data_IF_076226538033
#
_entry.id   IF_076226538033
#
_cell.length_a   1.000
_cell.length_b   1.000
_cell.length_c   1.000
_cell.angle_alpha   90.00
_cell.angle_beta   90.00
_cell.angle_gamma   90.00
#
_symmetry.space_group_name_H-M   'P 1'
#
loop_
_entity.id
_entity.type
_entity.pdbx_description
1 polymer ?
#
# COMPACT_ATOMS: atom_id res chain seq x y z
N UNK A 1 -21.14 -2.30 -3.90
CA UNK A 1 -19.79 -1.49 -4.07
C UNK A 1 -19.38 -0.93 -2.06
N UNK A 2 -18.23 -0.27 -2.53
CA UNK A 2 -17.69 0.54 -0.95
C UNK A 2 -18.06 2.31 -1.72
N UNK A 3 -18.66 2.89 0.05
CA UNK A 3 -18.54 4.13 -0.40
C UNK A 3 -17.42 5.05 0.26
N UNK A 4 -16.17 5.89 -0.48
CA UNK A 4 -15.40 6.26 0.37
C UNK A 4 -15.69 7.68 0.42
N UNK A 5 -15.68 8.33 1.37
CA UNK A 5 -16.24 10.20 1.32
C UNK A 5 -14.86 10.80 1.76
N UNK A 6 -14.33 11.86 1.41
CA UNK A 6 -13.22 13.11 1.74
C UNK A 6 -14.39 13.89 2.68
N UNK A 7 -14.40 13.96 3.58
CA UNK A 7 -14.52 15.17 4.91
C UNK A 7 -13.98 16.30 4.82
N UNK A 8 -12.98 16.29 4.20
CA UNK A 8 -11.78 17.52 4.02
C UNK A 8 -12.53 18.61 3.23
N UNK A 9 -11.94 19.94 3.06
CA UNK A 9 -11.55 20.96 2.60
C UNK A 9 -10.76 20.53 1.67
N UNK A 10 -9.72 20.09 1.99
CA UNK A 10 -8.61 19.60 0.65
C UNK A 10 -9.00 18.62 -0.31
N UNK A 11 -8.29 18.20 -1.08
CA UNK A 11 -8.57 17.33 -2.45
C UNK A 11 -7.33 15.63 -1.80
N UNK A 12 -7.76 15.14 -1.16
CA UNK A 12 -6.80 13.88 -1.42
C UNK A 12 -6.65 12.95 -2.67
N UNK A 13 -5.31 13.62 -2.78
CA UNK A 13 -4.72 13.03 -4.67
C UNK A 13 -3.87 11.67 -4.19
N UNK A 14 -3.85 10.90 -4.76
CA UNK A 14 -3.26 9.62 -4.99
C UNK A 14 -2.61 9.15 -3.46
N UNK A 15 -3.36 9.63 -2.78
CA UNK A 15 -3.75 8.99 -1.12
C UNK A 15 -4.16 7.50 -1.16
N UNK A 16 -3.30 6.69 -0.42
CA UNK A 16 -3.67 4.95 -0.23
C UNK A 16 -4.58 5.30 1.39
N UNK A 17 -5.95 4.98 0.88
CA UNK A 17 -7.20 4.97 1.69
C UNK A 17 -6.97 3.44 2.52
N UNK A 18 -7.20 3.18 3.80
CA UNK A 18 -7.52 1.61 4.55
C UNK A 18 -9.03 1.28 4.47
N UNK A 19 -9.35 0.27 3.90
CA UNK A 19 -10.79 -0.53 3.96
C UNK A 19 -10.81 -1.56 5.07
N UNK A 20 -11.24 -2.08 5.88
CA UNK A 20 -11.21 -3.23 7.01
C UNK A 20 -11.72 -3.92 5.74
N UNK A 21 -11.50 -5.01 6.00
CA UNK A 21 -11.84 -6.80 5.50
C UNK A 21 -12.92 -7.10 5.53
N UNK A 22 -13.37 -6.78 6.97
CA UNK A 22 -14.79 -7.06 7.74
C UNK A 22 -15.55 -5.83 6.35
N UNK A 23 -15.45 -4.88 6.34
CA UNK A 23 -16.23 -3.88 5.51
C UNK A 23 -16.44 -4.89 4.15
N UNK A 24 -15.22 -4.65 3.08
CA UNK A 24 -15.12 -5.49 2.39
C UNK A 24 -16.10 -7.00 1.72
N UNK A 25 -16.11 -7.33 2.69
CA UNK A 25 -16.55 -9.12 2.73
C UNK A 25 -18.30 -9.03 3.10
N UNK A 26 -18.33 -7.74 3.59
CA UNK A 26 -20.04 -7.31 3.35
C UNK A 26 -20.39 -6.87 2.64
N UNK A 27 -19.84 -6.06 2.08
CA UNK A 27 -20.12 -5.18 0.74
C UNK A 27 -20.11 -6.36 -0.86
N UNK A 28 -19.10 -7.73 -0.58
CA UNK A 28 -18.80 -8.17 -1.50
C UNK A 28 -18.34 -9.83 -1.04
N UNK A 29 -19.07 -10.16 -0.39
CA UNK A 29 -19.32 -12.04 -0.22
C UNK A 29 -18.26 -12.41 -0.73
N UNK A 30 -18.45 -12.69 -1.79
CA UNK A 30 -17.69 -13.43 -3.10
C UNK A 30 -16.24 -13.06 -3.29
N UNK A 31 -15.92 -12.04 -2.39
CA UNK A 31 -14.42 -11.96 -3.11
C UNK A 31 -13.22 -12.91 -2.98
N UNK A 32 -12.74 -13.18 -4.32
CA UNK A 32 -11.68 -13.87 -4.60
C UNK A 32 -10.37 -12.69 -4.74
N UNK A 33 -9.30 -12.83 -3.45
CA UNK A 33 -8.16 -12.14 -3.52
C UNK A 33 -7.23 -12.41 -4.90
N UNK A 34 -7.31 -13.73 -5.42
CA UNK A 34 -6.51 -13.86 -6.69
C UNK A 34 -7.20 -13.19 -8.13
N UNK A 35 -8.99 -12.98 -8.20
CA UNK A 35 -9.19 -12.67 -9.16
C UNK A 35 -10.12 -11.02 -8.90
N UNK A 36 -9.82 -10.02 -8.16
CA UNK A 36 -9.76 -8.91 -7.68
C UNK A 36 -9.69 -7.96 -8.64
N UNK A 37 -10.71 -7.08 -9.32
CA UNK A 37 -10.82 -6.37 -9.78
C UNK A 37 -11.89 -5.19 -9.18
N UNK A 38 -11.08 -3.95 -8.90
CA UNK A 38 -11.73 -2.63 -8.23
C UNK A 38 -11.51 -1.25 -9.07
N UNK A 39 -12.74 -0.78 -9.66
CA UNK A 39 -12.53 0.62 -10.07
C UNK A 39 -13.26 1.56 -9.14
N UNK A 40 -12.91 2.89 -9.56
CA UNK A 40 -13.48 4.35 -9.04
C UNK A 40 -13.95 4.75 -10.29
N UNK A 41 -15.09 5.47 -10.61
CA UNK A 41 -15.80 6.25 -11.87
C UNK A 41 -15.45 5.56 -13.12
N UNK A 42 -15.28 4.11 -13.25
CA UNK A 42 -15.03 3.46 -14.45
C UNK A 42 -13.61 3.48 -14.47
N UNK A 43 -12.37 3.73 -13.67
CA UNK A 43 -11.46 3.58 -14.13
C UNK A 43 -10.74 2.57 -12.84
N UNK A 44 -9.75 1.76 -13.22
CA UNK A 44 -9.28 0.51 -12.49
C UNK A 44 -8.52 1.51 -11.48
N UNK A 45 -8.37 0.71 -10.56
CA UNK A 45 -7.47 1.75 -8.86
C UNK A 45 -6.27 0.22 -8.54
N UNK A 46 -5.07 0.95 -8.50
CA UNK A 46 -4.36 0.41 -7.75
C UNK A 46 -4.91 -0.32 -5.94
N UNK A 47 -4.46 -1.58 -6.06
CA UNK A 47 -4.62 -2.06 -4.73
C UNK A 47 -3.92 -2.79 -3.91
N UNK A 48 -3.79 -3.33 -2.81
CA UNK A 48 -3.30 -4.52 -2.12
C UNK A 48 -3.76 -4.71 -0.77
N UNK A 49 -3.60 -6.29 -0.67
CA UNK A 49 -3.93 -6.59 0.59
C UNK A 49 -2.91 -6.35 1.44
N UNK A 50 -3.41 -6.12 3.02
CA UNK A 50 -2.63 -5.38 4.02
C UNK A 50 -3.17 -6.79 5.03
N UNK A 51 -1.91 -7.27 5.54
CA UNK A 51 -1.83 -8.50 6.54
C UNK A 51 -1.56 -8.36 8.14
N UNK A 52 -0.55 -7.01 8.16
CA UNK A 52 -0.53 -7.03 9.60
C UNK A 52 0.36 -7.63 10.12
N UNK A 53 1.28 -8.84 9.65
CA UNK A 53 1.90 -9.49 10.29
C UNK A 53 1.02 -11.09 10.53
N UNK A 54 -0.26 -11.33 10.08
CA UNK A 54 -1.63 -11.79 10.15
C UNK A 54 -1.25 -12.93 8.82
N UNK A 55 -2.20 -13.86 9.28
CA UNK A 55 -2.63 -15.50 8.58
C UNK A 55 -2.97 -14.29 7.30
N UNK A 56 -4.52 -13.68 7.41
CA UNK A 56 -5.61 -13.21 6.92
C UNK A 56 -5.29 -11.61 6.77
N UNK A 57 -5.97 -11.46 5.50
CA UNK A 57 -5.75 -9.98 5.29
C UNK A 57 -6.85 -9.61 6.21
N UNK A 58 -5.98 -8.05 6.93
CA UNK A 58 -6.91 -6.96 7.46
C UNK A 58 -8.02 -5.87 7.13
N UNK A 59 -6.56 -5.72 5.89
CA UNK A 59 -7.16 -4.11 4.90
C UNK A 59 -7.21 -4.60 3.98
N UNK A 60 -7.72 -3.87 2.64
CA UNK A 60 -7.42 -3.47 1.63
C UNK A 60 -6.87 -1.93 1.45
N UNK A 61 -6.55 -1.75 0.96
CA UNK A 61 -5.34 -0.57 0.29
C UNK A 61 -5.74 -0.24 -0.40
N UNK A 62 -6.28 0.98 -0.69
CA UNK A 62 -6.50 1.27 -2.62
C UNK A 62 -6.14 3.00 -2.39
N UNK A 63 -5.39 3.10 -4.06
CA UNK A 63 -4.88 4.16 -4.21
C UNK A 63 -5.98 5.01 -4.91
N UNK A 64 -6.62 6.36 -4.16
CA UNK A 64 -7.84 7.10 -4.70
C UNK A 64 -7.29 8.45 -4.97
N UNK A 65 -8.41 9.30 -5.59
CA UNK A 65 -8.25 10.78 -5.59
C UNK A 65 -9.96 11.35 -5.40
N UNK A 66 -9.89 11.77 -4.52
CA UNK A 66 -11.21 12.15 -3.80
C UNK A 66 -11.38 13.67 -3.63
N UNK A 67 -12.16 14.49 -4.27
CA UNK A 67 -12.26 15.42 -4.30
C UNK A 67 -12.64 15.86 -2.69
N UNK A 68 -12.86 17.82 -2.51
CA UNK A 68 -12.98 18.19 -1.08
C UNK A 68 -14.40 17.98 -0.78
N UNK A 69 -14.99 17.60 0.22
CA UNK A 69 -16.54 17.11 0.64
C UNK A 69 -17.09 16.35 -0.28
N UNK A 70 -16.46 15.34 -0.87
CA UNK A 70 -16.47 14.33 -2.73
C UNK A 70 -16.83 13.20 -2.25
N UNK A 71 -17.27 12.37 -2.29
CA UNK A 71 -17.88 10.67 -1.96
C UNK A 71 -17.77 10.33 -3.55
N UNK A 72 -17.25 8.76 -3.68
CA UNK A 72 -16.95 8.57 -4.41
C UNK A 72 -17.09 7.04 -4.47
N UNK A 73 -17.52 6.64 -5.53
CA UNK A 73 -17.89 4.85 -5.13
C UNK A 73 -16.67 4.32 -5.66
N UNK A 74 -16.47 2.99 -4.84
CA UNK A 74 -16.13 1.70 -5.36
C UNK A 74 -16.46 0.82 -6.46
N UNK A 75 -16.29 -0.14 -7.23
CA UNK A 75 -16.95 -1.16 -7.79
C UNK A 75 -16.10 -2.05 -7.65
N UNK A 76 -16.60 -2.86 -7.28
CA UNK A 76 -15.54 -4.57 -6.70
C UNK A 76 -16.03 -5.81 -7.70
N UNK A 77 -15.20 -6.47 -8.04
CA UNK A 77 -16.08 -7.77 -9.36
C UNK A 77 -14.68 -8.43 -9.76
N UNK A 78 -15.53 -9.66 -9.98
CA UNK A 78 -14.52 -10.55 -10.28
C UNK A 78 -13.54 -10.34 -11.67
N UNK A 79 -12.37 -10.42 -11.83
CA UNK A 79 -11.94 -10.32 -12.83
C UNK A 79 -10.00 -10.28 -12.44
N UNK A 80 -9.35 -10.47 -13.31
CA UNK A 80 -7.80 -10.63 -13.39
C UNK A 80 -7.61 -8.49 -13.39
N UNK A 81 -6.71 -8.44 -12.05
CA UNK A 81 -6.15 -7.45 -11.90
C UNK A 81 -5.01 -7.07 -12.99
N UNK A 82 -5.23 -5.92 -13.55
CA UNK A 82 -4.49 -5.05 -14.16
C UNK A 82 -2.97 -4.66 -13.56
N UNK A 83 -2.04 -4.82 -14.96
CA UNK A 83 -0.62 -4.16 -14.17
C UNK A 83 -0.48 -3.01 -13.36
N UNK A 84 0.04 -2.95 -11.93
CA UNK A 84 0.50 -1.74 -11.73
C UNK A 84 2.01 -1.05 -11.58
N UNK A 85 2.65 -0.16 -12.00
CA UNK A 85 3.71 0.42 -12.09
C UNK A 85 3.90 0.56 -10.67
N UNK A 86 4.83 -0.36 -9.76
CA UNK A 86 5.80 -0.16 -8.75
C UNK A 86 6.31 1.29 -8.81
N UNK A 87 5.76 2.29 -7.51
CA UNK A 87 6.31 3.32 -7.20
C UNK A 87 7.49 3.53 -5.86
N UNK A 88 7.53 2.43 -5.27
CA UNK A 88 8.57 2.06 -3.96
C UNK A 88 9.78 0.72 -4.57
N UNK A 89 10.46 0.76 -3.87
CA UNK A 89 11.12 -0.75 -4.11
C UNK A 89 11.93 -0.48 -2.88
N UNK A 90 11.88 -2.07 -2.22
CA UNK A 90 13.17 -2.64 -1.19
C UNK A 90 13.77 -3.38 -1.31
N UNK A 91 14.80 -4.26 -0.86
CA UNK A 91 15.36 -4.97 -1.01
C UNK A 91 16.47 -5.04 0.61
N UNK A 92 16.80 -6.44 0.56
CA UNK A 92 18.06 -6.49 1.53
C UNK A 92 19.24 -6.52 0.80
N UNK A 93 20.56 -5.70 1.11
CA UNK A 93 21.57 -5.38 0.49
C UNK A 93 23.06 -6.18 1.40
N UNK A 94 23.03 -7.27 1.55
CA UNK A 94 24.06 -7.96 1.61
C UNK A 94 25.71 -7.59 1.56
N UNK A 95 25.60 -7.20 0.69
CA UNK A 95 26.98 -6.53 0.31
C UNK A 95 27.28 -5.58 0.86
N UNK A 96 26.56 -4.66 1.48
CA UNK A 96 27.03 -3.90 2.59
C UNK A 96 26.67 -3.86 3.77
N UNK A 97 26.75 -5.35 4.57
CA UNK A 97 27.01 -6.05 5.57
C UNK A 97 25.45 -6.06 6.47
N UNK A 98 24.50 -6.47 5.79
CA UNK A 98 23.42 -6.65 5.87
C UNK A 98 22.54 -5.64 6.01
N UNK A 99 22.26 -4.41 5.51
CA UNK A 99 21.38 -3.31 4.91
C UNK A 99 20.18 -3.92 4.68
N UNK A 100 19.64 -3.22 5.09
CA UNK A 100 18.15 -2.99 4.32
C UNK A 100 17.43 -1.60 4.17
N UNK A 101 17.39 -1.67 2.28
CA UNK A 101 17.27 -0.15 1.72
C UNK A 101 15.74 -0.65 1.17
N UNK A 102 15.10 1.07 1.68
CA UNK A 102 13.98 1.31 0.60
C UNK A 102 14.03 2.63 0.02
N UNK A 103 13.05 2.62 -0.77
CA UNK A 103 13.19 3.91 -1.80
C UNK A 103 11.67 4.12 -2.15
N UNK A 104 11.76 5.42 -2.54
CA UNK A 104 10.43 5.85 -3.33
C UNK A 104 10.32 7.14 -4.14
N UNK A 105 9.71 7.71 -5.22
CA UNK A 105 9.88 8.88 -6.05
C UNK A 105 10.40 9.92 -5.38
N UNK A 106 11.27 9.99 -3.64
CA UNK A 106 11.29 11.06 -3.70
C UNK A 106 12.30 11.04 -2.62
N UNK A 107 12.48 9.94 -1.98
CA UNK A 107 13.67 9.54 -0.95
C UNK A 107 14.01 8.29 -1.09
N UNK A 108 15.45 7.58 -0.59
CA UNK A 108 15.61 6.79 -0.19
C UNK A 108 15.99 6.68 1.23
N UNK A 109 16.04 5.30 1.93
CA UNK A 109 16.07 4.83 3.19
C UNK A 109 16.94 3.91 3.37
N UNK A 110 18.13 3.79 4.55
CA UNK A 110 18.64 2.58 4.32
C UNK A 110 18.86 2.68 6.16
N UNK A 111 18.38 1.02 6.76
CA UNK A 111 19.00 0.84 8.09
C UNK A 111 20.21 -0.29 7.67
N UNK A 112 21.21 0.28 8.63
CA UNK A 112 22.37 -0.63 9.00
C UNK A 112 22.12 -2.04 9.62
N UNK A 113 22.55 -2.73 8.76
CA UNK A 113 22.25 -4.33 8.83
C UNK A 113 23.27 -4.78 10.63
N UNK A 114 22.77 -5.87 11.14
CA UNK A 114 23.38 -6.45 12.49
C UNK A 114 24.72 -6.72 11.92
N UNK A 115 25.30 -6.94 11.31
CA UNK A 115 26.89 -6.98 11.14
C UNK A 115 27.85 -5.82 11.33
N UNK A 116 27.08 -5.01 10.89
CA UNK A 116 27.91 -3.58 11.43
C UNK A 116 27.95 -3.54 13.14
N UNK A 117 27.04 -4.00 13.79
CA UNK A 117 27.31 -3.93 15.51
C UNK A 117 28.61 -4.57 15.75
N UNK A 118 29.61 -3.27 16.75
CA UNK A 118 30.47 -3.87 17.48
C UNK A 118 31.81 -3.11 16.34
N UNK A 119 32.10 -2.81 14.85
CA UNK A 119 32.56 -2.27 14.33
C UNK A 119 33.27 -1.15 14.73
N UNK A 120 34.70 -0.18 14.60
CA UNK A 120 34.99 0.96 15.01
C UNK A 120 34.67 2.15 14.12
N UNK A 121 33.84 1.72 13.46
CA UNK A 121 33.25 2.62 11.93
C UNK A 121 32.34 3.49 12.43
N UNK A 122 31.29 2.96 13.49
CA UNK A 122 29.74 3.97 14.07
C UNK A 122 29.37 4.17 13.14
N UNK A 123 28.98 2.93 11.83
CA UNK A 123 27.81 2.54 11.05
C UNK A 123 26.92 1.84 11.96
N UNK A 124 26.22 2.69 12.52
CA UNK A 124 24.97 1.44 13.45
C UNK A 124 23.70 2.79 13.24
N UNK A 125 22.39 2.59 13.36
CA UNK A 125 21.03 3.17 12.92
C UNK A 125 20.34 3.05 11.74
N UNK A 126 19.86 4.62 11.36
CA UNK A 126 19.80 4.73 10.11
C UNK A 126 19.86 6.34 9.39
N UNK A 127 19.69 6.02 7.94
CA UNK A 127 20.05 6.88 6.92
C UNK A 127 18.77 7.67 6.09
N UNK A 128 18.84 8.80 5.95
CA UNK A 128 17.53 9.05 4.66
C UNK A 128 18.55 9.97 4.07
#
# INVERSE_FOLDING_TARGET
MLKITNPGSSSLTQTVIEIPWTTVKKAYPQVDTAQLQITASGKEVAYQFERRGEKSVQNLLVQVSVGPKQTIQLALYRGKPGRVEPKTYCRYVPERYDDFAWENDKVAFRIYGAALNGRSDNAYGSDI
#
